data_IF_191996087314
#
_entry.id   IF_191996087314
#
_cell.length_a   1.000
_cell.length_b   1.000
_cell.length_c   1.000
_cell.angle_alpha   90.00
_cell.angle_beta   90.00
_cell.angle_gamma   90.00
#
_symmetry.space_group_name_H-M   'P 1'
#
loop_
_entity.id
_entity.type
_entity.pdbx_description
1 polymer ?
#
# COMPACT_ATOMS: atom_id res chain seq x y z
N UNK A 1 36.32 1.60 8.47
CA UNK A 1 36.03 1.86 7.13
C UNK A 1 34.61 2.26 6.91
N UNK A 2 35.04 3.81 5.75
CA UNK A 2 33.79 4.46 5.56
C UNK A 2 32.86 4.15 4.69
N UNK A 3 31.62 4.06 5.10
CA UNK A 3 30.49 3.02 3.74
C UNK A 3 30.73 3.97 2.77
N UNK A 4 30.76 3.44 1.56
CA UNK A 4 30.39 4.39 0.28
C UNK A 4 29.23 4.49 -0.56
N UNK A 5 28.16 5.11 0.92
CA UNK A 5 26.85 5.04 0.40
C UNK A 5 26.26 5.93 -0.31
N UNK A 6 25.91 6.24 -0.86
CA UNK A 6 25.51 6.76 -2.22
C UNK A 6 23.79 7.60 -2.82
N UNK A 7 23.44 8.73 -2.69
CA UNK A 7 22.40 9.06 -2.94
C UNK A 7 22.38 9.70 -4.00
N UNK A 8 21.10 9.12 -4.95
CA UNK A 8 20.94 10.22 -6.21
C UNK A 8 19.06 10.60 -5.80
N UNK A 9 19.32 12.05 -6.71
CA UNK A 9 17.74 12.11 -6.42
C UNK A 9 16.90 12.06 -7.96
N UNK A 10 15.89 11.47 -7.96
CA UNK A 10 15.13 12.02 -8.87
C UNK A 10 13.93 12.08 -9.10
N UNK A 11 13.76 13.25 -9.11
CA UNK A 11 12.52 14.62 -8.78
C UNK A 11 12.93 15.79 -9.56
N UNK A 12 11.74 16.51 -9.20
CA UNK A 12 12.19 17.75 -9.86
C UNK A 12 13.00 18.47 -8.74
N UNK A 13 13.91 18.94 -9.44
CA UNK A 13 15.02 19.70 -8.55
C UNK A 13 14.70 21.08 -8.22
N UNK A 14 13.95 21.66 -8.73
CA UNK A 14 13.53 23.00 -8.26
C UNK A 14 12.40 22.80 -6.86
N UNK A 15 11.96 21.47 -7.27
CA UNK A 15 10.78 21.30 -5.97
C UNK A 15 11.82 20.79 -4.70
N UNK A 16 11.87 21.67 -3.70
CA UNK A 16 12.53 20.74 -2.62
C UNK A 16 11.95 20.43 -1.55
N UNK A 17 10.53 20.46 -1.43
CA UNK A 17 9.76 19.69 -0.24
C UNK A 17 8.73 19.52 -0.96
N UNK A 18 7.97 18.06 -1.60
CA UNK A 18 6.87 17.95 -2.10
C UNK A 18 5.62 18.17 -1.70
N UNK A 19 4.63 18.34 -2.08
CA UNK A 19 3.16 19.16 -1.12
C UNK A 19 2.56 17.51 -1.27
N UNK A 20 3.15 16.38 -1.95
CA UNK A 20 2.42 15.29 -1.67
C UNK A 20 3.23 14.28 -0.34
N UNK A 21 4.58 14.34 -0.69
CA UNK A 21 5.40 14.32 0.92
C UNK A 21 3.88 14.75 1.94
N UNK A 22 4.20 15.99 2.20
CA UNK A 22 3.82 16.44 3.34
C UNK A 22 2.05 16.35 3.32
N UNK A 23 1.52 15.90 2.61
CA UNK A 23 0.65 15.37 2.56
C UNK A 23 0.35 13.86 3.06
N UNK A 24 1.56 13.02 2.59
CA UNK A 24 1.41 11.23 2.85
C UNK A 24 1.09 11.02 4.11
N UNK A 25 -0.03 9.82 3.91
CA UNK A 25 -0.62 10.09 5.20
C UNK A 25 -0.19 8.57 6.14
N UNK A 26 0.55 7.91 5.12
CA UNK A 26 1.14 6.59 5.43
C UNK A 26 2.90 6.98 6.10
N UNK A 27 3.19 8.08 6.18
CA UNK A 27 4.51 8.65 6.71
C UNK A 27 4.40 9.73 8.18
N UNK A 28 5.15 9.31 8.73
CA UNK A 28 5.38 10.49 10.05
C UNK A 28 5.76 11.65 10.06
N UNK A 29 5.69 12.61 10.97
CA UNK A 29 6.40 13.58 10.78
C UNK A 29 8.00 13.69 10.50
N UNK A 30 8.32 12.57 11.58
CA UNK A 30 9.84 11.91 11.79
C UNK A 30 10.28 11.60 10.47
N UNK A 31 9.61 10.63 9.54
CA UNK A 31 9.73 10.25 7.80
C UNK A 31 9.96 11.19 7.19
N UNK A 32 8.76 12.13 7.17
CA UNK A 32 8.95 13.04 6.16
C UNK A 32 10.00 14.07 6.50
N UNK A 33 10.76 14.48 7.57
CA UNK A 33 11.79 15.36 8.04
C UNK A 33 13.38 14.45 7.62
N UNK A 34 13.18 13.34 7.53
CA UNK A 34 14.35 12.49 7.10
C UNK A 34 14.49 12.43 5.51
N UNK A 35 13.27 12.32 5.18
CA UNK A 35 13.30 12.81 3.56
C UNK A 35 13.73 13.98 2.79
N UNK A 36 13.59 14.90 3.92
CA UNK A 36 13.99 15.83 3.32
C UNK A 36 15.27 16.54 4.24
N UNK A 37 15.86 15.86 4.70
CA UNK A 37 17.54 15.64 5.31
C UNK A 37 18.11 15.08 4.31
N UNK A 38 17.73 13.91 3.57
CA UNK A 38 18.05 13.41 2.23
C UNK A 38 18.35 13.74 1.49
N UNK A 39 17.13 15.04 1.19
CA UNK A 39 17.12 15.82 -0.51
C UNK A 39 18.33 16.53 -0.49
N UNK A 40 18.77 16.88 1.06
CA UNK A 40 19.50 18.11 1.07
C UNK A 40 21.13 17.82 0.97
N UNK A 41 21.43 16.22 0.78
CA UNK A 41 22.29 15.41 0.60
C UNK A 41 22.45 14.78 -0.65
N UNK A 42 21.39 14.84 -1.78
CA UNK A 42 20.76 14.11 -2.58
C UNK A 42 21.67 15.49 -3.26
N UNK A 43 22.73 15.09 -4.33
CA UNK A 43 22.77 16.36 -5.47
C UNK A 43 22.70 15.80 -6.46
N UNK A 44 21.73 17.22 -7.67
CA UNK A 44 21.40 16.74 -9.07
C UNK A 44 22.35 16.11 -9.53
N UNK A 45 24.01 16.36 -9.79
CA UNK A 45 25.13 15.72 -10.32
C UNK A 45 25.07 14.70 -10.27
N UNK A 46 24.90 13.54 -9.23
CA UNK A 46 24.87 12.16 -8.82
C UNK A 46 26.17 12.54 -8.37
N UNK A 47 26.56 13.24 -7.32
CA UNK A 47 27.54 13.38 -6.50
C UNK A 47 27.34 13.20 -5.31
N UNK A 48 26.18 12.76 -4.84
CA UNK A 48 25.20 12.91 -3.61
C UNK A 48 25.64 11.61 -2.15
N UNK A 49 26.12 11.99 -1.69
CA UNK A 49 26.79 11.26 -0.42
C UNK A 49 25.32 10.95 0.72
N UNK A 50 24.99 9.51 0.54
CA UNK A 50 24.27 9.36 1.59
C UNK A 50 24.54 9.44 2.62
N UNK A 51 23.40 10.16 3.82
CA UNK A 51 24.23 10.43 5.28
C UNK A 51 24.48 9.31 6.14
N UNK A 52 25.86 9.43 6.87
CA UNK A 52 25.69 8.82 7.82
C UNK A 52 24.69 8.00 9.09
N UNK A 53 24.75 6.96 9.52
CA UNK A 53 24.06 6.91 10.53
C UNK A 53 23.72 7.76 12.12
N UNK A 54 25.05 8.07 11.87
CA UNK A 54 25.36 9.33 13.43
C UNK A 54 24.75 10.41 13.38
N UNK A 55 25.05 10.77 11.91
CA UNK A 55 24.53 12.22 11.50
C UNK A 55 22.72 12.34 11.33
N UNK A 56 21.97 11.24 11.01
CA UNK A 56 20.36 11.08 10.79
C UNK A 56 20.43 10.87 12.33
N UNK A 57 20.85 10.58 13.47
CA UNK A 57 20.74 10.25 14.72
C UNK A 57 20.74 11.53 15.85
N UNK A 58 21.99 12.20 15.09
CA UNK A 58 21.77 13.82 15.68
C UNK A 58 20.32 14.93 14.83
N UNK A 59 20.32 14.22 13.76
CA UNK A 59 19.53 15.22 13.18
C UNK A 59 18.13 14.58 13.54
N UNK A 60 17.64 13.58 13.39
CA UNK A 60 16.10 13.50 13.54
C UNK A 60 15.97 12.76 15.35
N UNK A 61 17.03 13.52 16.34
CA UNK A 61 16.57 13.77 17.95
C UNK A 61 15.37 14.84 17.87
N UNK A 62 14.87 14.00 19.03
CA UNK A 62 14.27 14.89 19.98
C UNK A 62 14.30 16.25 21.05
N UNK A 63 15.59 15.93 21.25
CA UNK A 63 16.29 16.83 22.08
C UNK A 63 18.16 16.93 21.40
N UNK A 64 17.98 17.72 20.14
CA UNK A 64 19.56 17.61 20.17
C UNK A 64 20.93 17.98 20.35
N UNK A 65 20.56 18.88 21.55
CA UNK A 65 21.68 19.50 22.28
C UNK A 65 22.30 17.96 23.33
N UNK A 66 21.69 17.03 23.64
CA UNK A 66 21.54 16.24 24.86
C UNK A 66 21.77 15.09 24.12
N UNK A 67 20.53 14.58 23.49
CA UNK A 67 20.29 12.79 23.10
C UNK A 67 20.74 13.21 21.45
N UNK A 68 20.67 11.73 21.15
CA UNK A 68 20.64 11.41 19.66
C UNK A 68 19.68 10.59 19.08
N UNK A 69 18.50 10.48 18.36
CA UNK A 69 17.68 9.73 18.30
C UNK A 69 18.53 8.27 17.68
N UNK A 70 18.02 7.26 18.36
CA UNK A 70 17.62 5.56 19.08
C UNK A 70 18.68 4.91 17.47
N UNK A 71 19.28 4.25 17.08
CA UNK A 71 19.56 3.64 15.58
C UNK A 71 18.42 2.95 14.84
N UNK A 72 16.93 2.37 16.25
CA UNK A 72 15.87 2.04 15.50
C UNK A 72 14.98 3.27 15.11
N UNK A 73 15.07 4.10 15.30
CA UNK A 73 14.75 5.33 15.30
C UNK A 73 14.84 5.86 13.95
N UNK A 74 16.26 5.66 13.30
CA UNK A 74 16.50 5.94 11.81
C UNK A 74 16.30 4.68 10.88
N UNK A 75 16.76 3.62 11.13
CA UNK A 75 16.24 2.30 10.17
C UNK A 75 14.75 2.01 10.23
N UNK A 76 13.86 2.47 10.97
CA UNK A 76 12.43 2.55 10.87
C UNK A 76 12.43 3.95 9.98
N UNK A 77 12.82 4.84 10.30
CA UNK A 77 11.96 5.85 8.95
C UNK A 77 12.77 5.36 7.61
N UNK A 78 14.32 4.73 7.51
CA UNK A 78 14.51 4.67 6.33
C UNK A 78 13.59 3.29 5.60
N UNK A 79 13.48 2.78 6.75
CA UNK A 79 12.57 1.14 6.64
C UNK A 79 10.84 2.06 5.36
N UNK A 80 10.13 3.29 6.36
CA UNK A 80 9.12 3.09 6.04
C UNK A 80 9.41 4.35 4.61
N UNK A 81 10.20 5.11 4.58
CA UNK A 81 10.86 5.99 2.92
C UNK A 81 10.96 4.37 2.04
N UNK A 82 11.36 3.52 2.23
CA UNK A 82 11.68 2.17 1.32
C UNK A 82 10.02 1.71 1.08
N UNK A 83 9.73 1.11 2.47
CA UNK A 83 8.35 0.28 1.80
C UNK A 83 7.22 1.35 1.01
N UNK A 84 7.16 2.62 1.15
CA UNK A 84 6.31 3.25 0.78
C UNK A 84 7.12 3.47 -0.33
N UNK A 85 7.73 3.53 -1.00
CA UNK A 85 8.49 4.08 -2.38
C UNK A 85 9.05 5.38 -2.57
N UNK A 86 9.20 5.92 -1.34
CA UNK A 86 9.94 7.45 -1.22
C UNK A 86 11.53 7.17 -1.84
N UNK A 87 11.93 5.99 -1.47
CA UNK A 87 13.52 5.67 -1.74
C UNK A 87 13.48 4.61 -2.07
N UNK A 88 14.37 4.20 -2.56
CA UNK A 88 14.74 2.65 -3.51
C UNK A 88 16.44 2.56 -3.00
N UNK A 89 16.41 1.22 -2.47
CA UNK A 89 18.06 0.71 -2.95
C UNK A 89 18.28 0.23 -4.23
N UNK A 90 18.76 0.86 -4.83
CA UNK A 90 18.75 0.49 -6.19
C UNK A 90 20.26 -0.87 -6.96
N UNK A 91 20.99 -0.34 -5.90
CA UNK A 91 22.10 -1.45 -6.18
C UNK A 91 23.04 -1.77 -4.80
N UNK A 92 23.98 -2.91 -4.55
CA UNK A 92 24.73 -2.93 -3.81
C UNK A 92 26.36 -2.37 -4.40
N UNK A 93 27.24 -1.88 -3.61
CA UNK A 93 28.50 -1.72 -4.09
C UNK A 93 29.23 -2.27 -3.94
N UNK A 94 30.66 -2.60 -4.81
CA UNK A 94 31.11 -3.75 -4.34
C UNK A 94 32.70 -3.40 -4.83
N UNK A 95 33.61 -3.80 -4.45
CA UNK A 95 35.17 -3.52 -4.52
C UNK A 95 35.30 -4.35 -5.62
N UNK A 96 35.74 -4.35 -6.61
CA UNK A 96 36.31 -4.97 -7.76
C UNK A 96 37.14 -5.69 -7.72
N UNK A 97 38.12 -5.48 -6.68
CA UNK A 97 39.45 -6.41 -6.45
C UNK A 97 38.77 -7.69 -5.26
N UNK A 98 38.26 -7.37 -3.98
CA UNK A 98 38.01 -8.42 -3.21
C UNK A 98 36.38 -8.89 -3.29
N UNK A 99 35.63 -8.05 -4.43
CA UNK A 99 34.26 -8.51 -3.95
C UNK A 99 33.23 -8.26 -2.91
N UNK A 100 33.95 -7.17 -2.18
CA UNK A 100 33.45 -7.16 -0.81
C UNK A 100 32.02 -6.01 -0.93
N UNK A 101 31.02 -6.03 -0.27
CA UNK A 101 30.09 -4.96 -0.46
C UNK A 101 30.92 -3.63 0.44
N UNK A 102 30.96 -2.54 -0.37
CA UNK A 102 31.63 -1.43 0.18
C UNK A 102 30.69 -0.84 0.26
N UNK A 103 29.58 -0.37 0.26
CA UNK A 103 28.25 0.74 0.34
C UNK A 103 27.09 0.39 -0.45
N UNK A 104 26.53 1.29 -0.56
CA UNK A 104 24.61 1.04 -0.99
C UNK A 104 24.51 2.47 -2.51
N UNK A 105 23.85 2.26 -3.11
CA UNK A 105 23.42 3.04 -3.86
C UNK A 105 21.83 3.35 -3.49
N UNK A 106 21.67 4.75 -3.24
CA UNK A 106 20.45 4.65 -2.97
C UNK A 106 19.41 6.18 -3.98
N UNK A 107 18.18 5.95 -4.44
CA UNK A 107 17.45 6.79 -4.94
C UNK A 107 16.48 7.31 -4.27
N UNK A 108 16.10 8.72 -4.06
CA UNK A 108 14.97 9.73 -3.53
C UNK A 108 14.35 9.80 -4.49
N UNK A 109 13.06 9.61 -4.34
CA UNK A 109 12.25 10.17 -5.39
C UNK A 109 11.17 11.33 -4.74
N UNK A 110 10.84 12.54 -5.44
CA UNK A 110 9.92 13.04 -5.56
C UNK A 110 8.24 12.73 -5.11
N UNK A 111 8.14 11.75 -5.53
CA UNK A 111 6.60 11.27 -5.32
C UNK A 111 6.99 9.92 -5.04
N UNK A 112 6.37 8.57 -4.37
CA UNK A 112 6.24 7.12 -4.15
C UNK A 112 6.03 6.45 -5.51
N UNK A 113 7.03 5.82 -5.86
CA UNK A 113 6.99 4.94 -7.25
C UNK A 113 5.69 4.34 -7.16
N UNK A 114 5.07 3.59 -8.78
CA UNK A 114 4.49 2.55 -8.83
C UNK A 114 5.26 1.09 -7.84
N UNK A 115 4.16 0.35 -8.10
CA UNK A 115 4.59 -1.00 -7.98
C UNK A 115 5.39 -1.49 -8.76
N UNK A 116 5.43 -1.10 -10.10
CA UNK A 116 6.24 -1.75 -11.23
C UNK A 116 7.82 -1.15 -11.01
N UNK A 117 7.81 0.25 -10.67
CA UNK A 117 8.73 0.74 -10.94
C UNK A 117 9.76 0.62 -9.75
N UNK A 118 8.96 0.10 -8.38
CA UNK A 118 9.46 -0.40 -7.26
C UNK A 118 10.39 -1.29 -7.43
N UNK A 119 9.83 -1.79 -8.11
CA UNK A 119 10.23 -3.25 -8.51
C UNK A 119 11.70 -3.50 -9.17
N UNK A 120 11.18 -2.54 -10.56
CA UNK A 120 12.41 -2.30 -11.00
C UNK A 120 13.34 -1.84 -10.52
N UNK A 121 13.54 -0.45 -9.73
CA UNK A 121 14.89 -0.06 -9.13
C UNK A 121 15.16 -0.66 -7.99
N UNK A 122 14.81 -1.36 -7.07
CA UNK A 122 15.10 -2.75 -6.15
C UNK A 122 14.56 -3.56 -6.35
N UNK A 123 15.25 -4.56 -7.04
CA UNK A 123 15.09 -6.26 -7.68
C UNK A 123 14.89 -7.03 -5.73
N UNK A 124 14.98 -6.06 -4.62
CA UNK A 124 14.79 -6.93 -3.22
C UNK A 124 13.49 -6.39 -2.63
N UNK A 125 12.92 -5.46 -3.49
CA UNK A 125 11.70 -4.55 -2.80
C UNK A 125 10.53 -5.34 -2.62
N UNK A 126 10.47 -6.52 -3.16
CA UNK A 126 9.02 -7.76 -2.65
C UNK A 126 9.46 -8.20 -1.63
N UNK A 127 10.77 -9.11 -1.53
CA UNK A 127 11.11 -9.54 -0.41
C UNK A 127 11.24 -8.32 0.93
N UNK A 128 11.73 -7.15 0.17
CA UNK A 128 11.70 -5.96 1.67
C UNK A 128 10.73 -6.00 2.16
N UNK A 129 9.63 -5.53 1.52
CA UNK A 129 7.95 -5.88 1.90
C UNK A 129 7.31 -7.19 2.81
N UNK A 130 7.58 -8.31 1.94
CA UNK A 130 7.57 -9.60 2.64
C UNK A 130 8.26 -9.62 4.70
N UNK A 131 9.42 -9.48 4.70
CA UNK A 131 9.98 -9.27 5.52
C UNK A 131 9.40 -7.74 6.94
N UNK A 132 9.68 -6.97 6.16
CA UNK A 132 8.29 -6.12 6.58
C UNK A 132 7.02 -6.32 7.33
N UNK A 133 6.34 -7.35 6.86
CA UNK A 133 4.99 -7.61 7.07
C UNK A 133 5.38 -8.74 8.86
N UNK A 134 6.93 -8.82 8.72
CA UNK A 134 6.69 -9.82 10.07
C UNK A 134 7.53 -8.87 11.25
N UNK A 135 7.62 -7.58 10.97
CA UNK A 135 8.53 -6.37 11.91
C UNK A 135 7.54 -6.49 12.98
N UNK A 136 9.14 -6.35 14.03
CA UNK A 136 8.56 -5.74 14.87
C UNK A 136 7.69 -4.28 15.76
N UNK A 137 8.36 -3.43 14.62
CA UNK A 137 7.82 -2.32 14.82
C UNK A 137 6.17 -2.53 14.33
N UNK A 138 4.88 -2.20 15.05
CA UNK A 138 3.75 -2.63 14.41
C UNK A 138 3.59 -1.05 12.85
N UNK A 139 4.08 -0.03 12.76
CA UNK A 139 3.92 0.72 12.20
C UNK A 139 4.45 0.17 10.75
N UNK A 140 5.55 -0.20 10.31
CA UNK A 140 6.31 -0.91 9.37
C UNK A 140 5.36 -1.93 9.18
N UNK A 141 5.11 -3.09 9.93
CA UNK A 141 4.54 -4.16 9.78
C UNK A 141 2.96 -3.68 9.29
N UNK A 142 1.93 -3.06 9.99
CA UNK A 142 0.69 -2.54 9.47
C UNK A 142 0.94 -2.30 7.83
N UNK A 143 1.60 -1.17 7.57
CA UNK A 143 1.99 -0.74 6.46
C UNK A 143 2.26 -1.41 4.91
N UNK A 144 3.45 -2.84 5.37
CA UNK A 144 4.20 -3.98 4.80
C UNK A 144 2.46 -4.51 4.10
N UNK A 145 2.04 -5.02 5.41
CA UNK A 145 0.63 -5.99 5.18
C UNK A 145 0.29 -5.08 4.12
N UNK A 146 -0.53 -3.44 4.08
CA UNK A 146 -1.80 -3.15 3.74
C UNK A 146 -0.98 -2.90 2.34
N UNK A 147 0.00 -2.93 2.17
CA UNK A 147 0.79 -2.68 0.75
C UNK A 147 0.28 -4.30 0.05
N UNK A 148 0.99 -5.03 0.78
CA UNK A 148 0.96 -6.28 -0.19
C UNK A 148 -0.58 -6.91 0.25
N UNK A 149 -1.48 -6.22 0.30
CA UNK A 149 -2.79 -6.88 0.32
C UNK A 149 -3.35 -6.18 -0.96
N UNK A 150 -2.45 -4.14 -0.96
CA UNK A 150 -3.45 -3.85 -2.17
C UNK A 150 -2.57 -4.09 -3.55
N UNK A 151 -1.46 -5.40 -3.45
CA UNK A 151 -0.91 -6.17 -4.59
C UNK A 151 -1.80 -6.90 -5.56
N UNK A 152 -2.87 -7.43 -4.38
CA UNK A 152 -3.70 -8.81 -4.74
C UNK A 152 -4.76 -8.07 -4.84
N UNK A 153 -5.20 -7.22 -5.09
CA UNK A 153 -6.41 -6.50 -5.77
C UNK A 153 -6.32 -6.42 -7.24
N UNK A 154 -6.87 -7.33 -8.31
CA UNK A 154 -7.23 -7.29 -9.41
C UNK A 154 -7.32 -5.54 -9.66
N UNK A 155 -6.03 -5.34 -10.84
CA UNK A 155 -6.47 -3.90 -11.77
C UNK A 155 -7.54 -4.01 -12.25
N UNK A 156 -8.85 -3.73 -12.12
CA UNK A 156 -10.23 -3.68 -12.98
C UNK A 156 -9.39 -2.91 -13.91
N UNK A 157 -9.53 -3.19 -14.85
CA UNK A 157 -9.34 -3.39 -16.38
C UNK A 157 -10.68 -2.32 -16.47
N UNK A 158 -10.50 -0.80 -16.94
CA UNK A 158 -11.52 -0.41 -17.77
C UNK A 158 -12.30 0.68 -17.13
N UNK A 159 -12.06 1.48 -16.28
CA UNK A 159 -12.52 2.64 -15.66
C UNK A 159 -11.70 4.29 -16.62
N UNK A 160 -11.81 3.71 -17.39
CA UNK A 160 -11.85 5.74 -18.13
C UNK A 160 -12.87 6.11 -17.91
N UNK A 161 -12.93 7.56 -17.67
CA UNK A 161 -13.90 8.21 -17.50
C UNK A 161 -14.84 8.05 -15.80
N UNK A 162 -15.12 8.96 -15.35
CA UNK A 162 -15.21 10.52 -15.69
C UNK A 162 -15.24 10.93 -14.62
N UNK A 163 -14.87 12.71 -13.86
CA UNK A 163 -14.86 13.29 -12.84
C UNK A 163 -16.52 12.81 -12.14
N UNK A 164 -16.52 12.69 -10.86
CA UNK A 164 -17.55 12.52 -10.39
C UNK A 164 -17.84 13.85 -9.45
N UNK A 165 -19.20 14.46 -9.26
CA UNK A 165 -19.17 15.88 -9.41
C UNK A 165 -18.77 16.23 -7.79
N UNK A 166 -18.29 17.37 -7.71
CA UNK A 166 -18.66 18.16 -6.21
C UNK A 166 -20.08 18.55 -5.57
N UNK A 167 -20.55 18.12 -4.70
CA UNK A 167 -21.87 17.93 -4.24
C UNK A 167 -21.49 19.72 -3.59
N UNK A 168 -22.34 20.28 -4.23
CA UNK A 168 -22.74 21.84 -3.85
C UNK A 168 -23.47 21.77 -2.69
N UNK A 169 -23.25 22.94 -1.83
CA UNK A 169 -24.18 23.43 -1.16
C UNK A 169 -23.37 24.11 0.01
N UNK A 170 -24.40 25.29 0.01
CA UNK A 170 -24.00 26.75 -0.39
C UNK A 170 -23.28 27.77 0.57
N UNK A 171 -23.04 28.92 0.21
CA UNK A 171 -22.80 30.23 0.83
C UNK A 171 -22.11 31.05 1.99
N UNK A 172 -21.01 31.59 1.02
CA UNK A 172 -20.79 33.09 2.16
C UNK A 172 -20.10 33.78 1.18
N UNK A 173 -20.65 35.05 0.80
CA UNK A 173 -20.66 35.89 -0.28
C UNK A 173 -19.26 36.62 0.23
N UNK A 174 -17.96 36.83 -0.63
CA UNK A 174 -17.59 37.81 -0.23
C UNK A 174 -17.05 38.49 -1.97
N UNK A 175 -17.93 39.32 -2.53
CA UNK A 175 -17.52 40.26 -3.91
C UNK A 175 -16.09 40.69 -3.59
N UNK A 176 -15.57 40.91 -4.56
CA UNK A 176 -14.56 41.80 -5.67
C UNK A 176 -14.48 41.13 -6.54
N UNK A 177 -14.53 42.70 -7.07
CA UNK A 177 -14.78 43.71 -8.36
C UNK A 177 -13.56 43.84 -8.91
N UNK A 178 -13.72 43.79 -10.28
CA UNK A 178 -13.06 44.13 -11.69
C UNK A 178 -11.87 43.25 -12.52
N UNK A 179 -12.40 43.39 -13.87
CA UNK A 179 -11.60 43.29 -14.77
C UNK A 179 -11.00 42.48 -15.49
N UNK A 180 -11.47 41.91 -16.41
CA UNK A 180 -10.52 41.07 -18.04
C UNK A 180 -10.65 42.15 -18.51
N UNK A 181 -9.56 42.53 -19.72
CA UNK A 181 -9.87 42.36 -21.07
C UNK A 181 -9.36 40.96 -22.05
N UNK A 182 -10.27 40.39 -21.98
CA UNK A 182 -10.30 40.46 -23.80
C UNK A 182 -9.03 39.68 -24.94
N UNK A 183 -9.27 38.78 -25.07
CA UNK A 183 -8.93 38.17 -26.31
C UNK A 183 -10.07 36.97 -27.23
N UNK A 184 -10.56 37.54 -28.07
CA UNK A 184 -11.70 36.89 -28.70
C UNK A 184 -10.47 35.83 -30.01
N UNK A 185 -11.07 34.56 -29.95
CA UNK A 185 -10.90 33.65 -31.21
C UNK A 185 -11.76 32.49 -31.81
N UNK A 186 -12.51 33.36 -32.48
CA UNK A 186 -13.52 32.85 -33.51
C UNK A 186 -13.34 30.83 -33.46
N UNK A 187 -14.27 30.79 -33.10
CA UNK A 187 -15.09 29.29 -33.85
C UNK A 187 -15.74 29.58 -35.16
N UNK A 188 -15.35 28.46 -36.45
CA UNK A 188 -15.87 28.11 -37.32
C UNK A 188 -15.36 27.13 -38.21
N UNK A 189 -16.08 26.04 -38.35
CA UNK A 189 -17.17 25.69 -38.98
C UNK A 189 -16.23 25.08 -40.21
N UNK A 190 -16.72 23.57 -40.38
CA UNK A 190 -17.62 22.80 -41.58
C UNK A 190 -17.22 21.09 -41.40
N UNK A 191 -18.15 20.47 -41.86
CA UNK A 191 -19.04 19.42 -42.27
C UNK A 191 -17.29 18.40 -42.79
N UNK A 192 -17.98 17.22 -42.62
CA UNK A 192 -19.02 16.37 -42.22
C UNK A 192 -18.77 14.54 -42.65
N UNK A 193 -19.80 13.76 -42.47
CA UNK A 193 -20.15 12.47 -43.02
C UNK A 193 -19.05 11.38 -41.87
N UNK A 194 -19.60 10.42 -41.40
CA UNK A 194 -20.69 9.57 -41.30
C UNK A 194 -19.84 8.07 -41.72
N UNK A 195 -20.61 7.03 -40.82
CA UNK A 195 -20.03 5.63 -40.98
C UNK A 195 -20.04 4.72 -39.84
N UNK A 196 -21.35 4.46 -39.37
CA UNK A 196 -21.05 3.35 -38.84
C UNK A 196 -20.96 2.15 -39.85
N UNK A 197 -20.69 0.86 -39.75
CA UNK A 197 -20.84 -0.64 -39.01
C UNK A 197 -20.07 -0.83 -37.67
N UNK A 198 -20.99 -1.41 -36.82
CA UNK A 198 -20.55 -2.10 -35.92
C UNK A 198 -21.29 -3.93 -37.06
N UNK A 199 -21.21 -5.27 -36.80
CA UNK A 199 -20.45 -5.86 -35.54
C UNK A 199 -20.09 -6.63 -36.32
N UNK A 200 -19.03 -7.31 -35.43
CA UNK A 200 -18.32 -8.60 -35.12
C UNK A 200 -17.34 -9.39 -33.79
N UNK A 201 -18.26 -9.88 -32.89
CA UNK A 201 -17.82 -10.23 -31.51
C UNK A 201 -16.75 -11.73 -32.46
N UNK A 202 -15.92 -11.80 -31.75
CA UNK A 202 -14.86 -13.26 -32.23
C UNK A 202 -14.39 -13.63 -30.57
N UNK A 203 -15.58 -14.07 -29.96
CA UNK A 203 -15.09 -15.20 -29.07
C UNK A 203 -14.09 -16.49 -29.44
N UNK A 204 -12.65 -16.26 -28.81
CA UNK A 204 -12.36 -17.50 -28.48
C UNK A 204 -12.16 -17.97 -27.44
N UNK A 205 -13.29 -18.97 -26.95
CA UNK A 205 -12.90 -19.29 -25.37
C UNK A 205 -11.93 -20.55 -25.94
N UNK A 206 -11.29 -21.01 -24.77
CA UNK A 206 -10.76 -21.96 -24.61
C UNK A 206 -10.82 -22.87 -23.24
N UNK A 207 -12.55 -23.27 -22.96
CA UNK A 207 -12.77 -23.68 -21.82
C UNK A 207 -12.42 -25.14 -21.53
N UNK A 208 -11.41 -25.11 -20.70
CA UNK A 208 -10.55 -26.20 -19.62
C UNK A 208 -11.17 -26.96 -18.74
N UNK A 209 -11.81 -27.69 -19.31
CA UNK A 209 -13.20 -28.39 -18.40
C UNK A 209 -12.50 -29.14 -17.42
N UNK A 210 -12.02 -29.13 -15.88
CA UNK A 210 -11.98 -29.67 -15.36
C UNK A 210 -13.15 -30.09 -14.61
N UNK A 211 -13.59 -31.42 -15.03
CA UNK A 211 -14.75 -32.40 -14.22
C UNK A 211 -14.14 -32.69 -12.50
N UNK A 212 -13.50 -32.51 -11.82
CA UNK A 212 -14.10 -33.25 -10.34
C UNK A 212 -13.79 -32.01 -9.39
N UNK A 213 -15.28 -31.09 -9.28
CA UNK A 213 -15.39 -31.03 -7.50
C UNK A 213 -16.83 -30.40 -8.01
N UNK A 214 -17.31 -31.41 -7.17
CA UNK A 214 -19.00 -31.76 -6.93
C UNK A 214 -19.14 -30.83 -5.77
N UNK A 215 -20.21 -29.34 -6.08
CA UNK A 215 -20.80 -29.43 -5.05
C UNK A 215 -20.60 -28.29 -3.92
N UNK A 216 -19.67 -27.77 -3.88
CA UNK A 216 -19.32 -26.69 -2.74
C UNK A 216 -20.17 -25.53 -2.80
N UNK A 217 -21.39 -26.10 -1.81
CA UNK A 217 -22.04 -24.84 -1.59
C UNK A 217 -21.79 -23.16 -1.26
N UNK A 218 -22.31 -22.30 -1.84
CA UNK A 218 -21.55 -20.68 -1.97
C UNK A 218 -21.45 -20.32 -0.86
N UNK A 219 -20.52 -20.29 0.47
CA UNK A 219 -20.08 -19.81 1.28
C UNK A 219 -19.79 -18.21 0.61
N UNK A 220 -20.56 -17.78 1.65
CA UNK A 220 -20.36 -16.31 1.21
C UNK A 220 -19.25 -15.36 2.10
N UNK A 221 -18.01 -15.01 1.24
CA UNK A 221 -17.26 -14.42 1.92
C UNK A 221 -17.32 -12.71 1.94
N UNK A 222 -17.57 -11.90 2.82
CA UNK A 222 -17.57 -10.57 2.74
C UNK A 222 -15.84 -10.37 2.25
N UNK A 223 -16.02 -9.67 0.87
CA UNK A 223 -14.80 -8.69 0.41
C UNK A 223 -13.83 -8.09 1.27
N UNK A 224 -14.43 -7.53 2.27
CA UNK A 224 -13.86 -7.32 3.28
C UNK A 224 -13.43 -7.78 4.94
N UNK A 225 -13.37 -9.10 4.67
CA UNK A 225 -12.30 -10.43 5.35
C UNK A 225 -11.20 -10.52 6.06
N UNK A 226 -10.98 -10.72 7.56
CA UNK A 226 -9.68 -10.41 7.97
C UNK A 226 -8.74 -11.55 7.99
N UNK A 227 -9.53 -12.67 7.18
CA UNK A 227 -8.43 -13.98 6.66
C UNK A 227 -7.77 -13.74 5.54
N UNK A 228 -6.63 -14.36 5.43
CA UNK A 228 -5.97 -14.89 3.99
C UNK A 228 -6.43 -16.08 3.20
N UNK A 229 -6.11 -15.90 1.83
CA UNK A 229 -6.61 -17.27 1.16
C UNK A 229 -6.66 -18.58 1.67
N UNK A 230 -5.18 -18.75 2.65
CA UNK A 230 -4.51 -19.62 3.44
C UNK A 230 -5.72 -20.75 4.15
N UNK A 231 -5.76 -19.27 5.03
CA UNK A 231 -7.17 -19.10 6.78
C UNK A 231 -8.50 -19.36 5.91
N UNK A 232 -8.93 -18.82 4.54
CA UNK A 232 -9.94 -18.94 4.26
C UNK A 232 -10.32 -20.52 3.09
N UNK A 233 -9.03 -21.53 3.13
CA UNK A 233 -9.22 -22.88 2.57
C UNK A 233 -8.95 -23.28 4.27
N UNK A 234 -8.11 -23.26 4.87
CA UNK A 234 -8.12 -24.06 6.38
C UNK A 234 -10.14 -24.06 7.04
N UNK A 235 -10.52 -22.90 7.23
CA UNK A 235 -12.06 -22.22 7.36
C UNK A 235 -13.14 -23.52 6.73
N UNK A 236 -13.04 -23.06 5.43
CA UNK A 236 -13.46 -23.92 4.28
C UNK A 236 -13.84 -25.76 4.34
N UNK A 237 -12.19 -25.95 4.81
CA UNK A 237 -12.10 -27.47 5.33
C UNK A 237 -12.83 -28.20 6.19
N UNK A 238 -12.77 -26.85 7.48
CA UNK A 238 -13.58 -27.08 8.86
C UNK A 238 -14.94 -27.20 8.34
N UNK A 239 -15.71 -26.02 7.28
CA UNK A 239 -17.06 -26.30 7.35
C UNK A 239 -17.73 -27.44 6.31
N UNK A 240 -16.73 -28.31 5.69
CA UNK A 240 -17.67 -29.12 4.66
C UNK A 240 -18.47 -30.27 5.33
N UNK A 241 -18.37 -30.01 6.71
CA UNK A 241 -18.98 -31.12 7.38
C UNK A 241 -20.28 -30.48 8.12
N UNK A 242 -20.78 -29.42 8.00
CA UNK A 242 -21.33 -28.54 8.58
C UNK A 242 -22.68 -27.91 7.85
N UNK A 243 -23.54 -27.86 8.66
CA UNK A 243 -24.66 -27.09 7.72
C UNK A 243 -24.76 -26.35 7.33
N UNK A 244 -24.43 -25.21 5.29
CA UNK A 244 -24.34 -24.26 5.48
C UNK A 244 -24.69 -23.17 5.81
N UNK A 245 -26.01 -23.24 6.25
CA UNK A 245 -26.89 -21.75 6.92
C UNK A 245 -25.95 -21.75 8.26
N UNK A 246 -25.78 -22.76 8.67
CA UNK A 246 -24.95 -22.49 10.45
C UNK A 246 -23.73 -22.06 9.90
N UNK A 247 -22.92 -22.28 9.05
CA UNK A 247 -21.52 -21.89 9.00
C UNK A 247 -21.92 -20.57 8.51
N UNK A 248 -22.70 -20.35 7.84
CA UNK A 248 -22.93 -18.67 7.45
C UNK A 248 -22.98 -17.71 8.43
N UNK A 249 -23.77 -18.08 9.91
CA UNK A 249 -24.33 -17.69 10.70
C UNK A 249 -22.75 -17.52 11.98
N UNK A 250 -22.46 -18.43 11.40
CA UNK A 250 -20.86 -18.63 12.87
C UNK A 250 -20.13 -17.15 11.81
N UNK A 251 -19.67 -17.83 10.70
CA UNK A 251 -19.27 -16.65 9.93
C UNK A 251 -19.29 -14.95 9.98
N UNK A 252 -20.58 -14.58 10.12
CA UNK A 252 -20.90 -13.36 10.00
C UNK A 252 -20.89 -12.79 11.61
N UNK A 253 -20.93 -13.85 12.85
CA UNK A 253 -20.47 -13.73 14.10
C UNK A 253 -19.01 -13.47 14.36
N UNK A 254 -18.30 -13.92 13.75
CA UNK A 254 -16.79 -14.07 13.82
C UNK A 254 -16.65 -12.53 13.55
N UNK A 255 -16.92 -12.35 12.10
CA UNK A 255 -16.74 -11.11 11.56
C UNK A 255 -16.72 -9.93 12.19
N UNK A 256 -18.04 -9.75 12.84
CA UNK A 256 -18.64 -8.81 13.58
C UNK A 256 -17.82 -8.54 14.81
N UNK A 257 -17.53 -9.98 15.77
CA UNK A 257 -16.69 -9.81 16.81
C UNK A 257 -15.62 -9.48 16.69
N UNK A 258 -14.95 -9.46 15.32
CA UNK A 258 -13.33 -9.31 14.94
C UNK A 258 -13.75 -7.94 14.70
N UNK A 259 -14.49 -7.24 14.40
CA UNK A 259 -14.29 -6.07 14.01
C UNK A 259 -15.15 -5.43 15.36
N UNK A 260 -15.33 -5.81 16.49
CA UNK A 260 -15.68 -4.90 17.73
C UNK A 260 -14.45 -5.27 18.66
N UNK A 261 -14.15 -6.04 18.75
CA UNK A 261 -13.24 -6.86 20.18
C UNK A 261 -11.88 -7.12 19.61
N UNK A 262 -10.65 -6.20 19.16
CA UNK A 262 -9.41 -6.34 18.89
C UNK A 262 -9.42 -8.32 19.43
N UNK A 263 -9.37 -8.45 18.29
CA UNK A 263 -9.72 -10.36 18.00
C UNK A 263 -7.76 -10.96 17.75
N UNK A 264 -6.71 -10.69 18.51
CA UNK A 264 -5.84 -10.91 17.74
C UNK A 264 -5.32 -12.55 17.13
N UNK A 265 -6.24 -12.98 16.90
CA UNK A 265 -6.11 -14.18 16.23
C UNK A 265 -7.25 -14.91 15.78
N UNK A 266 -7.81 -13.98 15.04
CA UNK A 266 -8.95 -14.34 13.83
C UNK A 266 -9.28 -16.07 13.51
N UNK A 267 -8.54 -16.34 12.87
CA UNK A 267 -8.47 -17.55 12.31
C UNK A 267 -9.03 -19.08 13.71
N UNK A 268 -7.94 -18.74 14.09
CA UNK A 268 -7.82 -19.57 15.40
C UNK A 268 -9.41 -19.29 16.24
N UNK A 269 -9.87 -18.22 16.58
CA UNK A 269 -11.42 -17.95 16.95
C UNK A 269 -12.93 -18.21 16.13
N UNK A 270 -12.25 -18.12 14.65
CA UNK A 270 -13.53 -18.66 13.86
C UNK A 270 -13.65 -20.15 13.87
N UNK A 271 -12.07 -20.76 13.60
CA UNK A 271 -12.20 -22.38 14.22
C UNK A 271 -12.67 -22.89 15.56
N UNK A 272 -12.41 -22.31 16.58
CA UNK A 272 -12.83 -22.70 17.73
C UNK A 272 -14.16 -22.39 17.80
N UNK A 273 -15.23 -21.43 17.21
CA UNK A 273 -16.52 -21.15 17.27
C UNK A 273 -16.83 -21.95 16.31
N UNK A 274 -16.44 -22.85 15.04
CA UNK A 274 -17.00 -23.94 13.97
C UNK A 274 -16.77 -25.31 14.75
N UNK A 275 -15.99 -25.69 15.71
CA UNK A 275 -15.99 -26.61 16.64
C UNK A 275 -16.88 -26.74 17.46
N UNK A 276 -17.18 -25.77 18.05
CA UNK A 276 -18.38 -25.29 19.15
C UNK A 276 -19.87 -25.21 18.47
N UNK A 277 -20.13 -25.25 16.67
CA UNK A 277 -20.97 -25.06 16.37
C UNK A 277 -21.68 -26.96 16.07
N UNK A 278 -20.31 -27.76 15.86
CA UNK A 278 -20.27 -29.03 15.83
C UNK A 278 -21.03 -29.68 16.71
N UNK A 279 -20.10 -29.30 18.26
CA UNK A 279 -20.84 -29.19 19.39
C UNK A 279 -22.49 -29.22 19.28
N UNK A 280 -22.93 -28.60 18.66
CA UNK A 280 -24.57 -28.09 19.44
C UNK A 280 -24.75 -26.61 20.01
N UNK A 281 -23.57 -25.97 20.97
CA UNK A 281 -23.38 -25.03 21.46
C UNK A 281 -23.69 -23.94 20.49
N UNK A 282 -23.81 -23.25 19.89
CA UNK A 282 -23.91 -22.07 18.84
C UNK A 282 -24.70 -21.27 19.52
N UNK A 283 -26.15 -22.06 19.70
CA UNK A 283 -27.32 -21.30 19.90
C UNK A 283 -27.17 -20.83 21.30
N UNK A 284 -26.04 -21.53 22.59
CA UNK A 284 -25.88 -20.83 23.35
C UNK A 284 -25.51 -19.36 23.60
N UNK A 285 -24.79 -19.33 22.71
CA UNK A 285 -23.80 -18.37 22.35
C UNK A 285 -24.81 -17.05 22.31
N UNK A 286 -25.74 -17.02 21.09
CA UNK A 286 -26.86 -16.21 20.79
C UNK A 286 -27.47 -15.95 22.44
N UNK A 287 -28.04 -17.11 23.38
CA UNK A 287 -29.06 -16.86 24.79
C UNK A 287 -27.91 -15.74 25.27
N UNK A 288 -26.80 -15.68 25.45
CA UNK A 288 -26.50 -14.65 26.34
C UNK A 288 -26.23 -13.49 25.65
N UNK A 289 -26.67 -12.96 24.52
CA UNK A 289 -27.05 -11.65 23.80
C UNK A 289 -28.77 -10.61 23.98
N UNK A 290 -29.26 -11.38 25.07
CA UNK A 290 -30.46 -10.51 25.69
C UNK A 290 -29.91 -9.77 27.18
#
# INVERSE_FOLDING_TARGET
MKSDDRLLFLGNPQQSVPKRLLLARNLSPRDKFAWQLLRLHARDDGSGVFPSYNELQGWLSDQPEDEKASRSTVSNALMMLRITRWLSLCQRLRDEQSGRITGNLYALHDAPLTHADACRMDSEYLALLTACSRHRNRRIRTTAIGLLLSLQQPVDSGRTCTESPLKTAPGLNRRLSKKCPSLQLRLSDVAGAGGQPEPHCVHTGTDIKNKHQKRTQLLHWPVDNPFSASERRAAERAMRNLDPSLCQQVLDDCLWRIAAHDIHRPLAYLLATLEKARRGEFNQLRRRRR
#
